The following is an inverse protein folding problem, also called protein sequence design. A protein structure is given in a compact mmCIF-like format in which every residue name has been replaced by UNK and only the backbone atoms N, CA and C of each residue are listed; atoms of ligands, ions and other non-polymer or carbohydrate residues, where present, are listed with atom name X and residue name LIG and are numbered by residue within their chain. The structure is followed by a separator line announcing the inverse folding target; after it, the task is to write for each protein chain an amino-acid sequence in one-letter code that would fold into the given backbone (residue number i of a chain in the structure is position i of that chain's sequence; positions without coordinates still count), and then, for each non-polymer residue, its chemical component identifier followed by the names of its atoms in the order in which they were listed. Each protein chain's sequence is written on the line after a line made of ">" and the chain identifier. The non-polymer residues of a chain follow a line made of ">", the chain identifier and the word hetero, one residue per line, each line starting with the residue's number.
data_IF_151423358202
#
_entry.id   IF_151423358202
#
_cell.length_a   1.000
_cell.length_b   1.000
_cell.length_c   1.000
_cell.angle_alpha   90.00
_cell.angle_beta   90.00
_cell.angle_gamma   90.00
#
_symmetry.space_group_name_H-M   'P 1'
#
loop_
_entity.id
_entity.type
_entity.pdbx_description
1 polymer ?
#
# COMPACT_ATOMS: atom_id res chain seq x y z
N UNK A 1 18.66 -4.65 2.32
CA UNK A 1 17.35 -5.70 1.97
C UNK A 1 17.34 -5.34 0.63
N UNK A 2 16.40 -5.80 -0.75
CA UNK A 2 16.03 -5.79 -2.03
C UNK A 2 14.20 -5.11 -1.71
N UNK A 3 13.96 -3.42 -2.59
CA UNK A 3 12.48 -2.95 -2.94
C UNK A 3 11.87 -4.02 -3.58
N UNK A 4 10.75 -4.51 -3.62
CA UNK A 4 9.92 -4.90 -4.07
C UNK A 4 9.20 -4.34 -5.78
N UNK A 5 10.55 -3.13 -6.09
CA UNK A 5 9.67 -2.43 -7.05
C UNK A 5 11.66 -1.13 -7.15
N UNK A 6 11.56 -1.90 -8.36
CA UNK A 6 12.54 -0.68 -8.92
C UNK A 6 12.24 0.92 -9.27
N UNK A 7 13.17 1.79 -9.21
CA UNK A 7 12.57 3.15 -10.22
C UNK A 7 12.28 3.10 -11.29
N UNK A 8 12.51 1.72 -12.46
CA UNK A 8 12.56 1.43 -13.90
C UNK A 8 10.28 1.28 -13.60
N UNK A 9 10.35 0.34 -12.77
CA UNK A 9 8.70 0.05 -12.59
C UNK A 9 8.21 1.36 -12.28
N UNK A 10 8.59 2.40 -11.49
CA UNK A 10 8.21 3.65 -11.01
C UNK A 10 7.60 4.54 -12.07
N UNK A 11 8.91 4.57 -13.12
CA UNK A 11 8.84 5.00 -14.11
C UNK A 11 7.59 4.67 -15.34
N UNK A 12 7.80 3.56 -15.53
CA UNK A 12 6.72 2.95 -16.30
C UNK A 12 5.39 3.17 -15.87
N UNK A 13 5.23 3.38 -14.36
CA UNK A 13 3.41 3.22 -13.65
C UNK A 13 3.63 4.87 -13.43
N UNK A 14 4.55 6.22 -13.35
CA UNK A 14 4.58 7.55 -13.26
C UNK A 14 5.50 7.74 -14.45
N UNK A 15 4.40 7.96 -15.45
CA UNK A 15 5.86 8.81 -16.66
C UNK A 15 6.09 10.73 -16.56
N UNK A 16 5.33 10.93 -15.08
CA UNK A 16 5.48 12.53 -15.39
C UNK A 16 6.35 12.47 -14.07
N UNK A 17 7.00 11.55 -13.85
CA UNK A 17 8.17 11.89 -12.56
C UNK A 17 9.36 12.85 -13.10
N UNK A 18 9.72 13.60 -12.05
CA UNK A 18 10.37 15.08 -12.01
C UNK A 18 11.98 14.22 -12.06
N UNK A 19 13.02 15.12 -12.10
CA UNK A 19 14.13 14.65 -11.81
C UNK A 19 14.71 14.47 -9.99
N UNK A 20 13.89 15.82 -9.13
CA UNK A 20 14.18 15.56 -7.78
C UNK A 20 13.62 14.24 -7.41
N UNK A 21 12.35 14.06 -7.79
CA UNK A 21 11.38 12.63 -7.49
C UNK A 21 12.53 11.59 -7.30
N UNK A 22 12.45 11.35 -9.31
CA UNK A 22 13.83 10.60 -9.15
C UNK A 22 15.10 10.16 -8.52
N UNK A 23 15.94 11.65 -8.04
CA UNK A 23 16.68 10.87 -6.90
C UNK A 23 16.24 10.68 -5.38
N UNK A 24 14.97 10.72 -5.08
CA UNK A 24 14.46 10.79 -3.98
C UNK A 24 13.39 9.07 -3.88
N UNK A 25 13.16 8.78 -5.18
CA UNK A 25 12.40 7.59 -5.54
C UNK A 25 13.42 5.92 -4.82
N UNK A 26 14.37 5.62 -4.67
CA UNK A 26 15.22 4.47 -4.63
C UNK A 26 15.05 4.40 -3.05
N UNK A 27 15.26 5.33 -2.14
CA UNK A 27 15.30 5.24 -0.72
C UNK A 27 13.96 5.19 -0.23
N UNK A 28 13.18 5.85 -0.89
CA UNK A 28 11.54 5.79 -0.52
C UNK A 28 11.04 4.26 -1.01
N UNK A 29 11.23 3.95 -2.11
CA UNK A 29 11.32 2.09 -2.61
C UNK A 29 11.37 1.11 -1.55
N UNK A 30 12.58 1.04 -0.68
CA UNK A 30 13.16 0.39 0.23
C UNK A 30 12.11 0.95 1.20
N UNK A 31 12.22 2.17 1.73
CA UNK A 31 10.84 2.22 3.02
C UNK A 31 9.89 1.84 2.93
N UNK A 32 9.44 1.62 1.74
CA UNK A 32 8.00 1.28 1.47
C UNK A 32 7.58 -0.22 1.70
N UNK A 33 9.03 -0.88 0.97
CA UNK A 33 9.34 -2.36 1.00
C UNK A 33 9.19 -2.73 2.39
N UNK A 34 10.00 -2.21 2.88
CA UNK A 34 10.34 -2.21 4.69
C UNK A 34 8.58 -2.52 5.34
N UNK A 35 7.70 -1.85 5.27
CA UNK A 35 6.40 -1.13 5.78
C UNK A 35 5.72 -2.03 5.00
N UNK A 36 5.51 -2.72 4.12
CA UNK A 36 4.86 -3.60 3.77
C UNK A 36 5.54 -5.62 4.24
N UNK A 37 6.85 -5.08 4.57
CA UNK A 37 6.98 -6.53 5.71
C UNK A 37 6.80 -6.47 6.62
N UNK A 38 7.26 -5.47 7.58
CA UNK A 38 6.68 -5.17 8.64
C UNK A 38 5.27 -5.71 9.43
N UNK A 39 4.26 -4.82 8.33
CA UNK A 39 2.83 -5.35 8.12
C UNK A 39 2.30 -6.43 8.09
N UNK A 40 2.95 -7.27 6.70
CA UNK A 40 3.17 -8.58 6.42
C UNK A 40 4.21 -9.58 6.07
N UNK A 41 4.97 -9.75 7.57
CA UNK A 41 6.07 -10.67 7.26
C UNK A 41 6.48 -11.71 6.82
N UNK A 42 5.00 -12.26 6.47
CA UNK A 42 5.32 -13.88 5.78
C UNK A 42 5.44 -13.62 4.15
N UNK A 43 5.29 -12.29 3.73
CA UNK A 43 5.08 -11.72 2.09
C UNK A 43 6.09 -12.40 1.59
N UNK A 44 7.19 -12.68 1.67
CA UNK A 44 8.61 -13.08 0.81
C UNK A 44 8.37 -14.54 0.76
N UNK A 45 7.53 -15.06 1.90
CA UNK A 45 7.55 -16.51 1.45
C UNK A 45 6.36 -16.79 1.40
N UNK A 46 5.43 -16.04 1.01
CA UNK A 46 4.04 -16.28 -0.25
C UNK A 46 4.57 -16.09 -1.42
N UNK A 47 5.29 -15.56 -1.97
CA UNK A 47 6.02 -14.92 -2.52
C UNK A 47 6.53 -16.61 -3.36
N UNK A 48 7.99 -16.50 -2.47
CA UNK A 48 8.58 -18.06 -2.79
C UNK A 48 7.81 -19.53 -2.68
N UNK A 49 6.44 -19.53 -2.38
CA UNK A 49 5.77 -20.32 -2.29
C UNK A 49 4.51 -20.42 -3.36
N UNK A 50 4.59 -19.37 -4.19
CA UNK A 50 3.84 -18.63 -5.35
C UNK A 50 2.57 -19.12 -4.80
N UNK A 51 1.80 -18.55 -3.74
CA UNK A 51 1.05 -18.42 -3.04
C UNK A 51 0.16 -16.85 -3.26
N UNK A 52 1.37 -16.16 -3.72
CA UNK A 52 1.32 -14.41 -3.67
C UNK A 52 2.56 -14.33 -5.62
N UNK A 53 1.32 -13.22 -5.97
CA UNK A 53 1.76 -12.96 -7.39
C UNK A 53 2.93 -11.57 -7.09
N UNK A 54 3.99 -12.28 -7.01
CA UNK A 54 5.48 -10.70 -7.05
C UNK A 54 5.19 -9.23 -7.60
N UNK A 55 4.05 -8.89 -8.53
CA UNK A 55 3.37 -7.97 -9.41
C UNK A 55 2.89 -7.32 -8.12
N UNK A 56 1.77 -7.90 -7.30
CA UNK A 56 1.06 -7.00 -6.43
C UNK A 56 1.64 -6.34 -5.60
N UNK A 57 2.94 -6.78 -4.67
CA UNK A 57 3.98 -5.98 -3.61
C UNK A 57 4.56 -5.00 -3.95
N UNK A 58 4.96 -5.02 -5.59
CA UNK A 58 5.65 -4.09 -6.71
C UNK A 58 4.46 -3.12 -6.53
N UNK A 59 3.21 -3.33 -7.50
CA UNK A 59 2.20 -2.36 -7.74
C UNK A 59 1.78 -1.55 -6.86
N UNK A 60 2.06 -2.10 -4.93
CA UNK A 60 1.74 -1.24 -4.14
C UNK A 60 3.06 -0.39 -3.61
N UNK A 61 3.84 -1.32 -3.68
CA UNK A 61 5.46 -0.28 -3.64
C UNK A 61 5.00 1.64 -4.30
N UNK A 62 5.45 0.65 -5.60
CA UNK A 62 4.77 2.19 -6.67
C UNK A 62 3.72 3.37 -6.32
N UNK A 63 2.27 2.52 -6.42
CA UNK A 63 1.64 3.47 -5.35
C UNK A 63 2.01 4.15 -4.38
N UNK A 64 2.63 3.40 -2.84
CA UNK A 64 3.10 4.31 -1.70
C UNK A 64 3.84 5.59 -2.35
N UNK A 65 4.91 4.95 -2.93
CA UNK A 65 6.06 6.26 -3.17
C UNK A 65 5.32 6.98 -4.12
N UNK A 66 4.72 7.15 -5.26
CA UNK A 66 4.23 8.00 -5.71
C UNK A 66 3.35 9.00 -5.28
N UNK A 67 2.38 8.35 -3.73
CA UNK A 67 1.51 8.99 -3.44
C UNK A 67 2.84 10.10 -2.38
N UNK A 68 3.90 9.54 -1.51
CA UNK A 68 4.54 10.31 -0.90
C UNK A 68 5.05 11.33 -2.02
N UNK A 69 5.79 11.04 -2.94
CA UNK A 69 6.59 12.11 -3.53
C UNK A 69 5.73 13.17 -4.56
N UNK A 70 4.47 12.61 -4.78
CA UNK A 70 3.46 13.75 -5.48
C UNK A 70 2.69 14.67 -3.98
N UNK A 71 2.90 14.52 -3.19
CA UNK A 71 2.33 15.28 -2.02
C UNK A 71 3.74 16.66 -1.55
N UNK A 72 2.42 18.12 -2.27
CA UNK A 72 3.37 19.11 -2.14
C UNK A 72 3.48 19.28 -0.82
N UNK A 73 4.95 20.22 -0.86
CA UNK A 73 5.53 20.45 0.53
C UNK A 73 4.92 21.46 1.31
N UNK A 74 4.34 21.53 2.02
CA UNK A 74 3.00 22.32 3.22
C UNK A 74 2.46 22.96 2.49
N UNK A 75 0.84 22.95 2.39
CA UNK A 75 0.04 23.79 2.48
C UNK A 75 -1.27 23.69 1.71
N UNK A 76 -2.50 23.32 2.24
CA UNK A 76 -4.11 23.25 1.83
C UNK A 76 -3.97 22.36 0.68
N UNK A 77 -5.38 21.64 1.09
CA UNK A 77 -6.17 20.63 0.13
C UNK A 77 -7.14 19.98 0.68
N UNK A 78 -8.14 19.95 1.52
CA UNK A 78 -8.99 19.49 2.30
C UNK A 78 -9.51 18.06 0.88
N UNK A 79 -9.52 17.30 0.76
CA UNK A 79 -9.98 15.85 0.28
C UNK A 79 -10.72 14.98 0.29
N UNK A 80 -12.00 15.20 0.85
CA UNK A 80 -12.98 14.42 1.80
C UNK A 80 -13.96 14.03 0.41
N UNK A 81 -13.36 12.12 0.55
CA UNK A 81 -14.05 11.46 -0.44
C UNK A 81 -15.53 10.89 0.34
N UNK A 82 -16.85 11.09 0.62
CA UNK A 82 -17.13 10.71 1.07
C UNK A 82 -18.51 9.71 0.21
N UNK A 83 -17.87 8.55 0.57
CA UNK A 83 -18.39 6.82 0.44
C UNK A 83 -19.65 6.60 1.34
N UNK A 84 -21.16 7.06 0.99
CA UNK A 84 -22.09 6.71 2.16
C UNK A 84 -22.76 5.54 1.92
N UNK A 85 -22.05 4.31 2.35
CA UNK A 85 -22.70 3.30 2.98
C UNK A 85 -22.90 3.16 4.25
N UNK A 86 -24.38 2.53 5.00
CA UNK A 86 -24.66 2.51 5.96
C UNK A 86 -24.23 3.00 7.51
N UNK A 87 -25.18 2.73 8.52
CA UNK A 87 -24.64 3.29 9.54
C UNK A 87 -23.30 3.08 10.03
N UNK A 88 -22.31 2.82 9.63
CA UNK A 88 -21.10 2.65 10.00
C UNK A 88 -20.31 3.66 9.22
N UNK A 89 -20.50 5.12 9.83
CA UNK A 89 -19.24 5.82 9.46
C UNK A 89 -18.23 6.00 9.98
N UNK A 90 -17.22 5.28 9.64
CA UNK A 90 -15.89 5.19 9.53
C UNK A 90 -15.12 6.50 8.27
N UNK A 91 -14.80 7.81 9.10
CA UNK A 91 -14.32 8.81 8.26
C UNK A 91 -12.44 8.29 8.07
N UNK A 92 -12.00 8.60 7.48
CA UNK A 92 -10.48 7.80 7.62
C UNK A 92 -10.30 9.43 6.68
N UNK A 93 -9.19 10.09 7.54
CA UNK A 93 -8.54 11.30 7.19
C UNK A 93 -7.19 10.93 6.88
N UNK A 94 -7.14 10.89 5.54
CA UNK A 94 -5.01 10.46 5.23
C UNK A 94 -4.54 11.89 4.90
N UNK A 95 -4.06 12.75 5.60
CA UNK A 95 -3.50 13.77 5.76
C UNK A 95 -1.67 13.40 5.88
N UNK A 96 -0.81 13.64 4.23
CA UNK A 96 0.10 13.24 4.44
C UNK A 96 1.39 14.40 4.54
N UNK A 97 0.59 15.29 5.19
CA UNK A 97 2.05 16.82 5.37
C UNK A 97 3.21 16.49 5.20
N UNK A 98 3.64 15.36 5.65
CA UNK A 98 5.18 14.78 5.65
C UNK A 98 5.30 14.10 4.71
N UNK A 99 4.68 13.93 3.64
CA UNK A 99 5.63 13.13 2.80
C UNK A 99 6.06 11.41 3.33
N UNK A 100 5.35 10.95 3.99
CA UNK A 100 4.96 10.02 5.19
C UNK A 100 4.82 8.61 3.97
N UNK A 101 5.06 7.76 3.92
CA UNK A 101 4.71 6.38 3.34
C UNK A 101 3.76 5.71 4.24
N UNK A 102 2.58 5.57 3.21
CA UNK A 102 1.29 4.65 3.99
C UNK A 102 0.76 4.06 3.43
N UNK A 103 -0.13 2.60 3.59
CA UNK A 103 -0.61 1.94 2.79
C UNK A 103 -2.02 2.05 2.96
N UNK A 104 -2.82 2.49 1.60
CA UNK A 104 -4.78 2.94 1.42
C UNK A 104 -5.14 1.16 1.69
N UNK A 105 -6.25 1.58 2.01
CA UNK A 105 -7.49 0.34 2.47
C UNK A 105 -7.34 -0.35 1.40
N UNK A 106 -7.35 -0.19 -0.22
CA UNK A 106 -6.99 -0.52 -1.10
C UNK A 106 -5.65 -1.63 -1.35
N UNK A 107 -4.72 -1.19 -0.69
CA UNK A 107 -3.38 -1.59 -0.86
C UNK A 107 -3.18 -2.74 0.01
N UNK A 108 -3.95 -2.20 1.46
CA UNK A 108 -3.75 -3.59 2.24
C UNK A 108 -5.27 -4.35 1.82
N UNK A 109 -5.99 -4.61 0.85
CA UNK A 109 -7.06 -5.54 0.63
C UNK A 109 -6.06 -6.63 -0.50
N UNK A 110 -5.12 -6.01 -1.52
CA UNK A 110 -4.15 -6.03 -2.90
C UNK A 110 -3.29 -7.39 -1.37
N UNK A 111 -3.20 -6.95 -0.53
CA UNK A 111 -1.66 -7.32 -0.39
C UNK A 111 -2.60 -8.88 1.29
N UNK A 112 -4.10 -8.98 1.10
CA UNK A 112 -4.59 -9.38 2.17
C UNK A 112 -4.06 -9.27 3.99
N UNK A 113 -3.70 -8.02 3.86
CA UNK A 113 -3.70 -7.15 5.07
C UNK A 113 -4.96 -6.77 5.88
N UNK A 114 -5.47 -7.69 7.19
CA UNK A 114 -6.52 -7.38 7.48
C UNK A 114 -7.94 -7.81 6.91
N UNK A 115 -7.52 -8.62 5.66
CA UNK A 115 -9.03 -8.75 5.61
C UNK A 115 -9.06 -10.44 7.39
N UNK A 116 -10.44 -10.19 7.53
CA UNK A 116 -10.56 -11.31 9.04
C UNK A 116 -11.21 -12.59 8.19
N UNK A 117 -10.50 -13.22 7.73
CA UNK A 117 -10.85 -14.63 7.53
C UNK A 117 -11.80 -15.28 7.92
N UNK A 118 -13.30 -15.08 7.68
CA UNK A 118 -14.40 -15.48 8.07
C UNK A 118 -14.32 -16.74 8.18
N UNK A 119 -14.06 -17.73 8.74
CA UNK A 119 -14.14 -18.48 9.39
C UNK A 119 -15.58 -18.85 9.41
N UNK A 120 -16.42 -19.89 8.65
CA UNK A 120 -17.68 -20.29 9.08
C UNK A 120 -17.12 -21.57 9.68
N UNK A 121 -17.18 -21.27 10.70
CA UNK A 121 -17.11 -22.60 11.83
C UNK A 121 -18.77 -23.23 11.42
N UNK A 122 -19.41 -23.97 10.43
CA UNK A 122 -19.81 -24.78 10.87
C UNK A 122 -19.87 -25.63 11.98
N UNK A 123 -21.05 -24.93 13.08
CA UNK A 123 -21.11 -26.02 14.05
C UNK A 123 -22.01 -27.30 13.92
N UNK A 124 -22.04 -28.06 12.91
CA UNK A 124 -23.34 -28.80 13.00
C UNK A 124 -22.69 -30.18 13.64
N UNK A 125 -22.51 -29.93 15.21
CA UNK A 125 -22.92 -30.90 16.05
C UNK A 125 -24.18 -31.38 16.09
N UNK A 126 -23.94 -33.16 15.63
CA UNK A 126 -24.95 -34.22 16.26
C UNK A 126 -26.00 -34.20 17.15
N UNK A 127 -27.57 -34.91 16.66
CA UNK A 127 -28.49 -35.30 17.23
C UNK A 127 -28.58 -36.39 17.24
#
# INVERSE_FOLDING_TARGET
>A
MEPFATLQDLEVSWPAINESQREDAPQKLVEASLIIRALKPDIDALILVELMDPDLPKMVVCGMVKRALKTPDAGEGIGTQQQTAGPFSQSFTYTNPDGNLYLSKLDKRILGIGAAQAFTVDLMGDS
#
